data_IF_684046586226
#
_entry.id   IF_684046586226
#
_cell.length_a   1.000
_cell.length_b   1.000
_cell.length_c   1.000
_cell.angle_alpha   90.00
_cell.angle_beta   90.00
_cell.angle_gamma   90.00
#
_symmetry.space_group_name_H-M   'P 1'
#
loop_
_entity.id
_entity.type
_entity.pdbx_description
1 polymer ?
#
# COMPACT_ATOMS: atom_id res chain seq x y z
N UNK A 1 24.66 19.68 49.68
CA UNK A 1 23.17 18.99 49.01
C UNK A 1 23.63 17.65 48.78
N UNK A 2 23.27 16.36 49.41
CA UNK A 2 23.88 15.03 49.10
C UNK A 2 23.34 14.78 47.62
N UNK A 3 24.00 14.38 46.60
CA UNK A 3 23.55 14.11 45.38
C UNK A 3 23.09 12.79 45.66
N UNK A 4 21.89 12.98 44.66
CA UNK A 4 20.76 11.41 44.56
C UNK A 4 21.90 10.54 43.94
N UNK A 5 21.17 9.30 44.50
CA UNK A 5 22.06 7.92 44.48
C UNK A 5 22.21 7.83 42.70
N UNK A 6 23.56 7.27 42.54
CA UNK A 6 24.01 7.03 40.97
C UNK A 6 22.99 5.77 40.04
N UNK A 7 22.16 4.75 41.02
CA UNK A 7 21.41 4.31 40.80
C UNK A 7 19.96 4.47 40.01
N UNK A 8 19.33 5.63 40.67
CA UNK A 8 17.92 6.74 39.90
C UNK A 8 18.75 7.33 39.09
N UNK A 9 19.96 7.95 38.94
CA UNK A 9 20.21 8.61 37.71
C UNK A 9 20.43 7.71 36.51
N UNK A 10 20.68 6.40 36.68
CA UNK A 10 20.75 5.23 35.58
C UNK A 10 19.47 4.94 35.12
N UNK A 11 18.67 4.74 36.62
CA UNK A 11 17.22 4.23 35.84
C UNK A 11 16.17 5.34 35.33
N UNK A 12 16.19 6.53 35.50
CA UNK A 12 15.48 7.45 35.04
C UNK A 12 15.59 7.49 33.09
N UNK A 13 17.08 7.81 32.80
CA UNK A 13 17.40 7.66 31.22
C UNK A 13 16.83 6.11 30.98
N UNK A 14 16.82 5.15 31.60
CA UNK A 14 16.40 3.87 31.15
C UNK A 14 14.89 3.92 31.07
N UNK A 15 14.22 4.40 31.82
CA UNK A 15 12.71 4.68 31.70
C UNK A 15 12.44 5.45 30.98
N UNK A 16 13.29 6.72 30.71
CA UNK A 16 12.63 7.31 29.14
C UNK A 16 12.99 6.93 28.03
N UNK A 17 14.23 6.20 27.64
CA UNK A 17 14.52 4.95 26.34
C UNK A 17 13.41 4.40 26.38
N UNK A 18 12.96 3.34 27.36
CA UNK A 18 12.23 2.65 27.09
C UNK A 18 10.42 2.78 26.59
N UNK A 19 10.68 4.23 27.31
CA UNK A 19 9.26 4.74 26.74
C UNK A 19 9.34 4.91 25.79
N UNK A 20 10.66 5.88 25.03
CA UNK A 20 11.05 6.03 23.41
C UNK A 20 10.51 5.31 22.48
N UNK A 21 11.55 4.36 22.70
CA UNK A 21 11.41 2.83 22.43
C UNK A 21 10.34 2.03 22.05
N UNK A 22 9.36 2.23 22.83
CA UNK A 22 7.62 1.38 22.57
C UNK A 22 7.04 2.26 21.73
N UNK A 23 7.31 3.94 21.51
CA UNK A 23 6.82 4.55 20.67
C UNK A 23 7.73 4.58 18.89
N UNK A 24 8.73 3.97 19.10
CA UNK A 24 9.52 4.04 17.63
C UNK A 24 8.57 2.41 17.04
N UNK A 25 8.35 1.30 18.18
CA UNK A 25 8.01 0.25 17.68
C UNK A 25 6.79 0.08 17.00
N UNK A 26 5.80 0.85 17.15
CA UNK A 26 4.43 1.24 16.67
C UNK A 26 4.54 2.23 15.63
N UNK A 27 5.74 3.03 14.64
CA UNK A 27 5.71 2.92 13.11
C UNK A 27 5.76 2.49 12.71
N UNK A 28 6.35 1.15 12.50
CA UNK A 28 6.25 0.72 11.32
C UNK A 28 4.68 -0.33 11.13
N UNK A 29 4.32 -0.41 10.31
CA UNK A 29 2.64 -1.20 9.82
C UNK A 29 2.66 -1.39 8.39
N UNK A 30 1.64 -1.94 7.92
CA UNK A 30 1.16 -2.67 6.97
C UNK A 30 1.42 -1.90 5.41
N UNK A 31 1.21 -0.35 5.79
CA UNK A 31 1.92 0.65 4.95
C UNK A 31 3.01 0.47 4.17
N UNK A 32 3.89 0.27 5.35
CA UNK A 32 4.88 0.36 5.01
C UNK A 32 5.85 -1.23 3.96
N UNK A 33 5.26 -2.14 4.19
CA UNK A 33 5.05 -3.00 3.31
C UNK A 33 4.68 -3.08 2.11
N UNK A 34 3.58 -2.08 2.12
CA UNK A 34 2.83 -1.78 1.21
C UNK A 34 3.86 -0.47 0.06
N UNK A 35 4.34 -0.06 0.82
CA UNK A 35 5.09 1.23 -0.07
C UNK A 35 6.49 0.30 -0.80
N UNK A 36 7.02 -0.65 -0.18
CA UNK A 36 8.01 -0.91 -0.68
C UNK A 36 7.43 -2.41 -1.87
N UNK A 37 6.30 -2.84 -1.78
CA UNK A 37 5.60 -3.56 -3.03
C UNK A 37 5.59 -2.00 -4.10
N UNK A 38 4.57 -1.26 -3.66
CA UNK A 38 4.55 -0.56 -4.90
C UNK A 38 5.76 0.31 -5.29
N UNK A 39 7.25 0.91 -5.00
CA UNK A 39 8.42 0.84 -5.19
C UNK A 39 8.60 -0.55 -5.93
N UNK A 40 8.71 -1.30 -5.96
CA UNK A 40 8.70 -2.37 -6.99
C UNK A 40 8.18 -2.66 -7.99
N UNK A 41 6.78 -2.19 -7.58
CA UNK A 41 5.93 -2.33 -8.97
C UNK A 41 6.12 -0.43 -10.18
N UNK A 42 6.44 0.49 -9.12
CA UNK A 42 7.00 1.54 -10.04
C UNK A 42 7.94 1.28 -10.88
N UNK A 43 8.73 0.89 -9.96
CA UNK A 43 10.31 0.47 -11.37
C UNK A 43 9.78 -0.11 -12.54
N UNK A 44 9.04 -1.40 -12.05
CA UNK A 44 8.71 -2.46 -13.39
C UNK A 44 7.91 -1.51 -14.46
N UNK A 45 7.03 -0.41 -13.66
CA UNK A 45 6.22 -0.01 -14.73
C UNK A 45 7.12 1.21 -15.59
N UNK A 46 8.15 1.69 -14.75
CA UNK A 46 8.98 2.96 -15.72
C UNK A 46 9.85 1.84 -16.56
N UNK A 47 10.14 0.87 -16.03
CA UNK A 47 10.90 -0.43 -17.25
C UNK A 47 9.75 -0.30 -18.71
N UNK A 48 8.43 -0.72 -18.26
CA UNK A 48 7.50 -0.99 -19.42
C UNK A 48 7.42 -0.21 -20.09
N UNK A 49 7.49 1.05 -19.59
CA UNK A 49 6.70 2.62 -20.04
C UNK A 49 7.71 3.61 -19.21
N UNK A 50 8.44 3.35 -20.28
CA UNK A 50 9.41 4.60 -19.86
C UNK A 50 9.12 5.95 -20.40
N UNK A 51 9.52 6.54 -19.52
CA UNK A 51 8.91 8.50 -19.64
C UNK A 51 9.33 8.52 -21.28
N UNK A 52 8.34 9.24 -22.26
CA UNK A 52 8.62 9.85 -22.88
C UNK A 52 8.58 8.73 -24.17
N UNK A 53 8.39 7.81 -24.14
CA UNK A 53 8.20 6.64 -25.06
C UNK A 53 7.66 6.81 -25.55
N UNK A 54 6.08 6.31 -24.77
CA UNK A 54 4.83 5.41 -25.51
C UNK A 54 3.88 7.01 -25.41
N UNK A 55 4.02 8.15 -25.94
CA UNK A 55 2.95 9.47 -26.08
C UNK A 55 2.56 9.30 -26.92
N UNK A 56 0.94 9.44 -26.50
CA UNK A 56 -0.38 8.94 -27.50
C UNK A 56 -0.28 10.30 -28.20
N UNK A 57 -0.71 10.50 -29.75
CA UNK A 57 -0.61 11.11 -30.16
C UNK A 57 -1.94 11.70 -30.37
N UNK A 58 -2.25 13.43 -29.81
CA UNK A 58 -3.76 13.78 -30.22
C UNK A 58 -4.39 13.73 -31.34
N UNK A 59 -3.64 13.43 -32.46
CA UNK A 59 -3.85 13.45 -33.89
C UNK A 59 -4.39 12.41 -34.45
N UNK A 60 -4.08 11.41 -33.79
CA UNK A 60 -4.37 9.77 -34.67
C UNK A 60 -5.68 9.97 -34.07
N UNK A 61 -6.65 8.88 -35.20
CA UNK A 61 -7.95 8.58 -35.75
C UNK A 61 -8.29 7.61 -33.89
N UNK A 62 -7.34 7.22 -33.33
CA UNK A 62 -7.41 5.97 -32.46
C UNK A 62 -7.27 7.03 -31.29
N UNK A 63 -7.30 8.36 -30.83
CA UNK A 63 -7.31 8.61 -29.77
C UNK A 63 -8.11 8.80 -28.52
N UNK A 64 -9.13 8.65 -29.20
CA UNK A 64 -10.36 8.47 -28.05
C UNK A 64 -10.69 7.31 -27.58
N UNK A 65 -10.37 5.98 -28.68
CA UNK A 65 -10.73 4.72 -28.75
C UNK A 65 -9.80 4.33 -27.83
N UNK A 66 -8.52 4.51 -27.82
CA UNK A 66 -7.13 3.69 -26.75
C UNK A 66 -7.85 4.40 -25.55
N UNK A 67 -7.69 5.80 -25.77
CA UNK A 67 -8.34 6.49 -24.03
C UNK A 67 -9.69 5.75 -23.56
N UNK A 68 -10.73 6.02 -24.03
CA UNK A 68 -11.84 5.42 -23.59
C UNK A 68 -11.75 3.83 -23.32
N UNK A 69 -11.93 3.07 -24.26
CA UNK A 69 -11.00 1.58 -24.41
C UNK A 69 -10.27 1.60 -23.04
N UNK A 70 -9.19 0.91 -23.97
CA UNK A 70 -7.55 0.26 -23.02
C UNK A 70 -7.34 1.05 -21.97
N UNK A 71 -7.28 2.30 -21.78
CA UNK A 71 -6.99 3.22 -21.13
C UNK A 71 -8.06 3.06 -20.12
N UNK A 72 -9.53 3.70 -20.24
CA UNK A 72 -9.94 3.71 -18.93
C UNK A 72 -10.25 1.98 -18.54
N UNK A 73 -10.39 1.02 -19.41
CA UNK A 73 -10.39 -0.10 -18.56
C UNK A 73 -9.36 -0.85 -18.44
N UNK A 74 -7.99 -0.11 -18.47
CA UNK A 74 -7.28 -0.53 -17.27
C UNK A 74 -7.23 -0.36 -16.00
N UNK A 75 -8.02 0.49 -15.64
CA UNK A 75 -8.67 0.78 -14.04
C UNK A 75 -9.50 0.41 -13.59
N UNK A 76 -10.20 0.19 -14.19
CA UNK A 76 -11.32 -1.06 -13.90
C UNK A 76 -10.95 -2.59 -14.36
N UNK A 77 -10.19 -3.12 -15.04
CA UNK A 77 -9.53 -4.40 -14.57
C UNK A 77 -8.59 -4.54 -13.34
N UNK A 78 -7.78 -3.54 -13.11
CA UNK A 78 -6.71 -3.27 -12.00
C UNK A 78 -7.74 -3.51 -11.04
N UNK A 79 -8.33 -3.11 -10.43
CA UNK A 79 -9.65 -2.82 -9.47
C UNK A 79 -10.34 -3.75 -9.70
N UNK A 80 -11.24 -4.36 -10.81
CA UNK A 80 -12.16 -5.64 -10.80
C UNK A 80 -11.45 -6.91 -10.37
N UNK A 81 -10.20 -6.96 -10.70
CA UNK A 81 -9.50 -8.25 -10.59
C UNK A 81 -9.18 -8.76 -9.44
N UNK A 82 -9.54 -7.90 -8.21
CA UNK A 82 -9.06 -8.25 -6.84
C UNK A 82 -10.20 -8.83 -6.11
N UNK A 83 -11.18 -8.89 -7.24
CA UNK A 83 -12.53 -9.25 -6.24
C UNK A 83 -12.42 -10.93 -6.44
N UNK A 84 -12.78 -11.51 -5.64
CA UNK A 84 -13.18 -12.92 -5.74
C UNK A 84 -14.46 -13.38 -5.97
N UNK A 85 -14.31 -13.37 -7.45
CA UNK A 85 -16.05 -13.83 -8.59
C UNK A 85 -16.32 -15.38 -7.77
N UNK A 86 -15.85 -16.18 -7.23
CA UNK A 86 -16.55 -17.20 -6.94
C UNK A 86 -17.10 -16.72 -5.07
N UNK A 87 -17.02 -16.02 -4.98
CA UNK A 87 -17.27 -15.25 -3.27
C UNK A 87 -19.07 -14.21 -3.50
N UNK A 88 -19.85 -14.87 -4.08
CA UNK A 88 -21.23 -14.29 -4.18
C UNK A 88 -21.09 -12.78 -3.38
N UNK A 89 -21.22 -13.40 -1.98
CA UNK A 89 -21.54 -11.86 -1.26
C UNK A 89 -20.56 -10.34 -1.85
N UNK A 90 -18.76 -10.67 -1.81
CA UNK A 90 -17.70 -9.42 -2.41
C UNK A 90 -17.89 -9.33 -3.57
N UNK A 91 -18.53 -10.61 -4.72
CA UNK A 91 -18.65 -9.46 -6.29
C UNK A 91 -20.16 -8.67 -5.60
N UNK A 92 -21.33 -9.38 -5.02
CA UNK A 92 -22.70 -8.45 -5.23
C UNK A 92 -22.44 -6.80 -4.33
N UNK A 93 -20.98 -6.67 -3.77
CA UNK A 93 -20.63 -5.74 -3.04
C UNK A 93 -20.11 -4.35 -3.36
N UNK A 94 -18.57 -5.28 -4.27
CA UNK A 94 -17.57 -3.93 -4.63
C UNK A 94 -18.26 -4.18 -5.95
N UNK A 95 -18.05 -5.11 -6.76
CA UNK A 95 -18.08 -5.05 -8.51
C UNK A 95 -18.87 -3.80 -8.90
N UNK A 96 -19.98 -3.26 -8.73
CA UNK A 96 -20.17 -2.08 -9.48
C UNK A 96 -19.70 -0.62 -8.42
N UNK A 97 -19.37 -0.69 -7.36
CA UNK A 97 -18.56 0.05 -6.51
C UNK A 97 -17.01 0.42 -7.20
N UNK A 98 -16.45 -0.80 -7.90
CA UNK A 98 -14.96 -0.58 -7.95
C UNK A 98 -15.09 0.30 -9.41
N UNK A 99 -16.16 -0.17 -10.27
CA UNK A 99 -16.34 -0.09 -11.80
C UNK A 99 -16.63 1.47 -11.95
N UNK A 100 -17.50 1.94 -10.93
CA UNK A 100 -18.00 3.42 -10.27
C UNK A 100 -16.70 4.25 -9.93
N UNK A 101 -16.01 3.68 -9.06
CA UNK A 101 -14.86 4.66 -8.90
C UNK A 101 -13.93 4.62 -9.70
N UNK A 102 -13.62 3.75 -10.28
CA UNK A 102 -12.74 3.96 -11.43
C UNK A 102 -13.02 4.34 -12.53
N UNK A 103 -14.13 4.46 -12.55
CA UNK A 103 -14.45 5.45 -14.00
C UNK A 103 -14.72 7.23 -13.47
N UNK A 104 -14.81 7.00 -12.40
CA UNK A 104 -14.85 8.83 -11.97
C UNK A 104 -13.82 9.09 -11.97
N UNK A 105 -12.60 8.09 -11.24
CA UNK A 105 -11.14 8.57 -11.05
C UNK A 105 -10.77 8.69 -12.52
N UNK A 106 -11.11 7.77 -13.90
CA UNK A 106 -10.42 7.88 -14.83
C UNK A 106 -11.07 9.51 -15.35
N UNK A 107 -12.17 9.76 -15.58
CA UNK A 107 -12.88 11.02 -15.75
C UNK A 107 -12.67 12.11 -15.40
N UNK A 108 -12.04 12.11 -14.13
CA UNK A 108 -11.74 13.25 -13.27
C UNK A 108 -10.24 13.62 -13.49
N UNK A 109 -9.58 12.43 -13.67
CA UNK A 109 -7.98 12.81 -13.62
C UNK A 109 -7.75 13.17 -14.94
N UNK A 110 -8.20 12.60 -16.20
CA UNK A 110 -8.12 12.93 -17.88
C UNK A 110 -8.74 12.97 -18.44
N UNK A 111 -10.38 13.59 -17.93
CA UNK A 111 -11.14 13.94 -18.95
C UNK A 111 -11.42 14.95 -19.63
N UNK A 112 -10.47 15.99 -18.81
CA UNK A 112 -10.13 17.23 -19.52
C UNK A 112 -9.21 17.25 -20.59
N UNK A 113 -7.95 16.52 -20.20
CA UNK A 113 -6.66 16.31 -21.12
C UNK A 113 -7.32 15.79 -22.32
N UNK A 114 -8.14 14.77 -22.58
CA UNK A 114 -8.74 13.88 -23.37
C UNK A 114 -9.62 14.71 -24.31
N UNK A 115 -10.14 16.06 -23.47
CA UNK A 115 -11.14 16.74 -24.40
C UNK A 115 -10.32 18.10 -25.29
N UNK A 116 -9.09 18.02 -24.19
CA UNK A 116 -8.40 19.39 -24.85
C UNK A 116 -7.63 18.75 -25.97
N UNK A 117 -7.46 17.10 -26.33
CA UNK A 117 -6.63 16.37 -27.46
C UNK A 117 -5.34 17.22 -27.19
N UNK A 118 -4.86 16.92 -25.97
CA UNK A 118 -3.36 16.81 -25.43
C UNK A 118 -2.75 15.30 -25.40
N UNK A 119 -1.00 15.61 -25.80
CA UNK A 119 -0.94 14.26 -25.78
C UNK A 119 -0.14 13.75 -24.28
N UNK A 120 -0.63 12.43 -24.34
CA UNK A 120 -0.36 11.72 -22.93
C UNK A 120 0.46 10.49 -22.99
N UNK A 121 1.23 10.68 -22.08
CA UNK A 121 2.57 10.05 -21.34
C UNK A 121 1.97 8.46 -21.03
N UNK A 122 1.96 7.50 -21.62
CA UNK A 122 1.27 6.34 -21.08
C UNK A 122 2.31 5.81 -19.53
N UNK A 123 3.41 6.20 -19.64
CA UNK A 123 3.90 6.59 -18.33
C UNK A 123 3.53 7.18 -17.03
N UNK A 124 2.97 8.57 -17.82
CA UNK A 124 2.21 9.11 -16.87
C UNK A 124 0.66 8.52 -15.86
N UNK A 125 -0.16 7.81 -17.01
CA UNK A 125 -1.23 7.16 -17.08
C UNK A 125 -0.96 5.79 -15.80
N UNK A 126 0.31 4.91 -16.11
CA UNK A 126 0.68 4.18 -15.42
C UNK A 126 1.36 4.22 -13.85
N UNK A 127 1.79 5.58 -13.74
CA UNK A 127 1.80 6.45 -12.14
C UNK A 127 0.49 6.89 -11.70
N UNK A 128 -0.01 7.20 -12.33
CA UNK A 128 -1.56 7.57 -11.98
C UNK A 128 -2.29 6.27 -11.59
N UNK A 129 -2.30 5.23 -12.05
CA UNK A 129 -2.78 3.94 -11.89
C UNK A 129 -2.03 3.60 -10.19
N UNK A 130 -0.76 3.69 -9.81
CA UNK A 130 -0.65 3.31 -8.58
C UNK A 130 -1.08 4.40 -7.54
N UNK A 131 -1.20 5.53 -7.38
CA UNK A 131 -2.31 6.52 -7.09
C UNK A 131 -3.52 5.85 -6.74
N UNK A 132 -4.17 5.48 -7.56
CA UNK A 132 -5.62 5.25 -8.12
C UNK A 132 -5.43 3.31 -6.86
N UNK A 133 -4.55 2.66 -6.90
CA UNK A 133 -3.88 1.22 -6.03
C UNK A 133 -5.06 2.05 -4.99
N UNK A 134 -3.68 3.20 -4.53
CA UNK A 134 -3.58 3.38 -3.38
C UNK A 134 -5.26 3.84 -2.71
N UNK A 135 -5.41 4.59 -3.10
CA UNK A 135 -7.08 5.08 -3.09
C UNK A 135 -8.55 3.68 -2.89
N UNK A 136 -8.29 2.87 -3.90
CA UNK A 136 -8.78 1.71 -3.83
C UNK A 136 -8.53 1.06 -2.42
N UNK A 137 -7.35 0.92 -2.11
CA UNK A 137 -6.97 0.03 -0.81
C UNK A 137 -7.53 1.16 0.22
N UNK A 138 -7.25 1.88 0.53
CA UNK A 138 -8.23 2.91 1.27
C UNK A 138 -9.70 3.02 1.40
N UNK A 139 -10.24 3.23 0.81
CA UNK A 139 -11.77 3.02 0.26
C UNK A 139 -11.85 1.88 0.90
N UNK A 140 -11.52 0.76 0.59
CA UNK A 140 -12.06 -0.92 0.01
C UNK A 140 -11.56 -1.76 0.51
N UNK A 141 -10.42 -1.70 1.49
CA UNK A 141 -9.78 -2.65 2.02
C UNK A 141 -9.65 -2.19 3.56
N UNK A 142 -8.33 -1.76 3.44
CA UNK A 142 -8.20 -1.36 5.46
C UNK A 142 -6.75 -0.20 5.32
N UNK A 143 -7.64 0.48 6.03
CA UNK A 143 -6.91 1.82 6.45
C UNK A 143 -4.92 1.10 6.80
N UNK A 144 -4.64 0.36 7.72
CA UNK A 144 -3.54 -0.27 7.46
C UNK A 144 -2.55 -0.58 6.20
N UNK A 145 -3.57 -0.60 5.16
CA UNK A 145 -2.86 -1.14 3.61
C UNK A 145 -2.14 0.12 3.49
N UNK A 146 -2.17 1.26 3.38
CA UNK A 146 -1.87 2.64 2.65
C UNK A 146 -0.91 3.45 3.76
N UNK A 147 -1.78 3.16 5.37
CA UNK A 147 -0.90 4.20 6.16
C UNK A 147 0.07 3.32 7.10
N UNK A 148 1.10 4.07 7.70
CA UNK A 148 2.45 4.03 9.05
C UNK A 148 1.20 3.40 10.41
N UNK A 149 1.81 2.43 11.20
CA UNK A 149 1.40 2.01 12.38
C UNK A 149 0.95 3.33 12.92
N UNK A 150 1.39 4.52 13.44
CA UNK A 150 0.86 5.51 13.60
C UNK A 150 -0.01 5.53 13.69
N UNK A 151 -0.51 6.27 12.25
CA UNK A 151 -1.33 6.72 11.43
C UNK A 151 -2.64 5.91 11.72
N UNK A 152 -2.34 4.96 11.87
CA UNK A 152 -3.24 3.32 11.61
C UNK A 152 -3.73 3.50 13.47
N UNK A 153 -3.41 3.53 14.68
CA UNK A 153 -3.63 3.25 15.82
C UNK A 153 -4.24 4.75 15.79
N UNK A 154 -4.25 5.91 15.80
CA UNK A 154 -4.49 7.44 15.81
C UNK A 154 -5.87 7.37 14.44
N UNK A 155 -6.05 6.62 13.85
CA UNK A 155 -7.13 6.94 13.11
C UNK A 155 -8.50 6.44 13.56
N UNK A 156 -9.46 7.12 13.03
CA UNK A 156 -11.15 6.22 13.69
C UNK A 156 -11.07 4.97 13.31
N UNK A 157 -11.68 4.10 14.78
CA UNK A 157 -11.96 2.80 14.40
C UNK A 157 -10.90 1.82 14.32
N UNK A 158 -9.11 2.84 14.22
CA UNK A 158 -7.83 1.77 13.42
C UNK A 158 -7.32 0.80 14.66
N UNK A 159 -7.93 1.14 15.81
CA UNK A 159 -7.44 0.01 17.09
C UNK A 159 -8.79 -0.94 16.93
N UNK A 160 -9.98 -0.88 16.62
CA UNK A 160 -10.74 -2.55 16.00
C UNK A 160 -10.16 -2.59 15.03
N UNK A 161 -9.77 -1.98 13.89
CA UNK A 161 -9.24 -2.78 13.05
C UNK A 161 -8.03 -3.37 12.91
N UNK A 162 -6.95 -2.80 13.19
CA UNK A 162 -5.72 -3.75 14.09
C UNK A 162 -5.35 -4.96 14.66
N UNK A 163 -6.87 -5.04 15.39
CA UNK A 163 -7.13 -6.35 16.07
C UNK A 163 -8.51 -6.95 15.64
N UNK A 164 -8.58 -6.62 14.01
CA UNK A 164 -9.67 -7.60 13.66
C UNK A 164 -9.36 -8.71 13.26
N UNK A 165 -10.27 -9.93 13.08
CA UNK A 165 -9.86 -11.15 12.63
C UNK A 165 -9.84 -11.00 10.99
N UNK A 166 -10.97 -10.28 10.38
CA UNK A 166 -11.33 -9.95 9.01
C UNK A 166 -10.53 -9.38 8.26
N UNK A 167 -9.44 -8.12 8.80
CA UNK A 167 -7.93 -7.78 8.53
C UNK A 167 -7.26 -8.40 8.85
N UNK A 168 -7.02 -9.90 9.41
CA UNK A 168 -5.88 -10.75 9.69
C UNK A 168 -6.41 -11.65 8.43
N UNK A 169 -7.14 -12.12 8.28
CA UNK A 169 -7.36 -13.16 7.01
C UNK A 169 -7.22 -12.34 5.31
N UNK A 170 -7.85 -10.85 5.14
CA UNK A 170 -7.20 -10.52 4.02
C UNK A 170 -5.79 -10.05 3.83
N UNK A 171 -4.94 -9.81 5.28
CA UNK A 171 -3.71 -9.76 4.76
C UNK A 171 -2.90 -11.17 4.71
N UNK A 172 -3.40 -12.04 5.20
CA UNK A 172 -3.12 -13.40 4.85
C UNK A 172 -3.25 -13.94 3.65
N UNK A 173 -4.82 -13.37 3.00
CA UNK A 173 -4.78 -13.82 1.41
C UNK A 173 -4.21 -12.98 0.51
N UNK A 174 -3.90 -11.87 1.07
CA UNK A 174 -2.86 -11.08 0.08
C UNK A 174 -1.39 -11.67 -0.02
N UNK A 175 -1.00 -11.73 1.08
CA UNK A 175 0.42 -12.23 1.32
C UNK A 175 0.54 -13.75 0.59
N UNK A 176 -0.51 -14.86 0.03
CA UNK A 176 -0.72 -15.95 -0.70
C UNK A 176 0.31 -15.48 -1.90
N UNK A 177 1.10 -16.27 -2.22
CA UNK A 177 1.98 -16.40 -3.81
C UNK A 177 1.16 -17.76 -4.53
N UNK A 178 0.97 -17.68 -5.47
CA UNK A 178 0.67 -18.86 -6.48
C UNK A 178 1.74 -19.00 -7.18
N UNK A 179 1.52 -20.46 -8.11
CA UNK A 179 2.59 -20.02 -9.41
C UNK A 179 1.49 -19.43 -10.21
N UNK A 180 2.83 -18.34 -11.10
CA UNK A 180 1.82 -17.65 -11.94
C UNK A 180 0.97 -17.67 -13.14
N UNK A 181 1.15 -19.33 -13.68
CA UNK A 181 1.04 -20.13 -14.67
C UNK A 181 -0.40 -20.06 -14.06
N UNK A 182 -0.97 -20.62 -12.81
CA UNK A 182 -2.04 -21.11 -12.28
C UNK A 182 -2.91 -19.95 -12.03
N UNK A 183 -2.38 -18.95 -11.42
CA UNK A 183 -2.91 -18.03 -11.53
C UNK A 183 -3.87 -16.98 -12.76
N UNK A 184 -2.64 -17.09 -14.18
CA UNK A 184 -3.01 -16.78 -15.19
C UNK A 184 -4.44 -17.43 -15.85
N UNK A 185 -4.37 -18.71 -15.39
CA UNK A 185 -5.34 -19.59 -15.81
C UNK A 185 -6.82 -19.52 -14.58
N UNK A 186 -6.57 -18.97 -13.74
CA UNK A 186 -7.66 -18.22 -13.11
C UNK A 186 -8.31 -16.96 -13.38
N UNK A 187 -7.87 -16.36 -14.29
CA UNK A 187 -8.27 -15.36 -14.61
C UNK A 187 -8.94 -15.18 -16.26
N UNK A 188 -10.45 -14.78 -16.14
CA UNK A 188 -11.06 -15.09 -17.58
C UNK A 188 -11.16 -13.34 -17.95
N UNK A 189 -10.98 -13.20 -19.12
CA UNK A 189 -11.52 -12.14 -20.07
C UNK A 189 -12.11 -12.18 -20.88
N UNK A 190 -13.20 -10.97 -21.20
CA UNK A 190 -13.66 -10.87 -22.36
C UNK A 190 -12.99 -10.67 -23.44
N UNK A 191 -13.98 -11.16 -24.88
CA UNK A 191 -13.30 -11.20 -25.93
C UNK A 191 -12.50 -9.72 -26.78
N UNK A 192 -11.63 -10.19 -27.13
CA UNK A 192 -10.39 -9.12 -27.56
C UNK A 192 -10.33 -7.80 -26.56
N UNK A 193 -9.61 -7.90 -25.57
CA UNK A 193 -8.80 -7.80 -24.83
C UNK A 193 -7.92 -6.15 -24.98
N UNK A 194 -7.49 -6.64 -26.44
CA UNK A 194 -5.82 -5.51 -26.84
C UNK A 194 -6.84 -4.68 -27.66
N UNK A 195 -7.64 -5.01 -28.17
CA UNK A 195 -8.74 -3.52 -28.91
C UNK A 195 -9.56 -2.81 -27.91
N UNK A 196 -10.31 -4.26 -27.23
CA UNK A 196 -11.43 -2.60 -26.49
C UNK A 196 -11.24 -2.75 -24.79
N UNK A 197 -9.83 -3.22 -24.44
CA UNK A 197 -9.57 -3.09 -22.93
C UNK A 197 -9.61 -4.38 -22.36
N UNK A 198 -9.16 -4.00 -21.13
CA UNK A 198 -9.23 -5.12 -20.12
C UNK A 198 -10.66 -6.08 -19.62
N UNK A 199 -11.08 -6.55 -19.84
CA UNK A 199 -12.39 -6.59 -18.87
C UNK A 199 -12.75 -7.72 -18.68
N UNK A 200 -12.47 -7.68 -16.71
CA UNK A 200 -12.39 -9.26 -16.02
C UNK A 200 -13.64 -9.82 -16.20
N UNK A 201 -13.64 -11.15 -16.37
CA UNK A 201 -15.17 -11.92 -17.00
C UNK A 201 -14.78 -12.70 -15.60
N UNK A 202 -13.93 -13.73 -14.77
CA UNK A 202 -13.48 -14.09 -13.58
C UNK A 202 -12.75 -14.12 -13.08
N UNK A 203 -12.35 -14.06 -12.09
CA UNK A 203 -11.23 -13.80 -10.98
C UNK A 203 -11.00 -14.72 -9.42
N UNK A 204 -10.27 -15.25 -9.24
CA UNK A 204 -9.89 -16.03 -7.86
C UNK A 204 -9.75 -14.65 -6.82
N UNK A 205 -9.84 -13.31 -7.17
CA UNK A 205 -9.21 -12.56 -6.30
C UNK A 205 -7.80 -12.28 -5.73
N UNK A 206 -7.75 -11.46 -5.02
CA UNK A 206 -6.04 -10.92 -4.83
C UNK A 206 -4.95 -11.45 -3.87
N UNK A 207 -4.66 -12.09 -4.55
CA UNK A 207 -3.18 -12.33 -4.43
C UNK A 207 -2.10 -11.19 -5.13
N UNK A 208 -1.85 -10.67 -4.18
CA UNK A 208 -1.44 -9.03 -4.43
C UNK A 208 -0.30 -9.04 -5.29
N UNK A 209 0.75 -9.75 -5.20
CA UNK A 209 2.21 -10.14 -6.43
C UNK A 209 1.25 -11.08 -7.62
N UNK A 210 0.57 -11.52 -7.08
CA UNK A 210 0.15 -12.74 -8.88
C UNK A 210 -0.80 -11.51 -9.78
N UNK A 211 -1.82 -11.14 -8.79
CA UNK A 211 -2.67 -9.79 -9.78
C UNK A 211 -1.47 -8.68 -10.49
N UNK A 212 -0.77 -8.45 -9.86
CA UNK A 212 0.29 -6.85 -10.39
C UNK A 212 1.27 -7.34 -11.38
N UNK A 213 1.47 -8.85 -11.31
CA UNK A 213 2.63 -9.46 -12.18
C UNK A 213 1.69 -9.72 -13.57
N UNK A 214 0.23 -9.91 -13.08
CA UNK A 214 -0.57 -10.43 -14.17
C UNK A 214 -1.02 -9.04 -15.30
N UNK A 215 -1.64 -8.04 -14.46
CA UNK A 215 -1.49 -6.56 -15.09
C UNK A 215 -0.96 -6.09 -15.44
N UNK A 216 0.50 -6.39 -15.29
CA UNK A 216 1.73 -5.73 -16.05
C UNK A 216 1.99 -6.34 -17.19
N UNK A 217 1.98 -7.48 -16.90
CA UNK A 217 1.96 -8.06 -18.66
C UNK A 217 1.25 -8.21 -19.79
N UNK A 218 -0.20 -7.56 -19.03
CA UNK A 218 -1.27 -7.51 -19.70
C UNK A 218 -1.13 -5.58 -20.59
N UNK A 219 -0.61 -5.00 -19.76
CA UNK A 219 0.07 -3.84 -20.19
C UNK A 219 0.91 -3.91 -21.33
N UNK A 220 2.07 -5.23 -21.22
CA UNK A 220 3.27 -5.37 -22.02
C UNK A 220 2.18 -5.80 -23.25
N UNK A 221 1.54 -6.66 -23.13
CA UNK A 221 0.93 -7.45 -24.69
C UNK A 221 0.40 -6.28 -25.38
N UNK A 222 -0.66 -5.14 -24.31
CA UNK A 222 -1.39 -4.05 -25.33
C UNK A 222 -0.84 -2.97 -25.94
N UNK A 223 0.86 -3.15 -25.49
CA UNK A 223 1.69 -2.34 -26.17
C UNK A 223 2.05 -2.53 -27.12
N UNK A 224 2.48 -4.57 -26.75
CA UNK A 224 2.72 -5.02 -28.15
C UNK A 224 2.15 -4.94 -29.13
N UNK A 225 0.69 -5.06 -28.79
CA UNK A 225 -0.18 -5.20 -30.26
C UNK A 225 -0.61 -3.73 -30.78
N UNK A 226 -0.63 -2.34 -29.98
CA UNK A 226 -1.12 -1.29 -30.45
C UNK A 226 0.34 -1.18 -31.57
N UNK A 227 1.69 -1.71 -31.22
CA UNK A 227 2.68 -1.40 -32.18
C UNK A 227 2.94 -2.19 -33.34
N UNK A 228 1.94 -3.17 -33.42
CA UNK A 228 2.00 -4.44 -34.45
C UNK A 228 0.84 -4.68 -35.05
N UNK A 229 0.37 -3.54 -34.79
CA UNK A 229 -1.14 -2.78 -35.94
C UNK A 229 -0.93 -2.44 -37.24
N UNK A 230 -0.09 -2.76 -37.84
CA UNK A 230 -0.01 -2.08 -39.57
C UNK A 230 -0.80 -1.64 -40.20
N UNK A 231 -2.47 -1.74 -39.78
CA UNK A 231 -3.20 -2.22 -40.69
C UNK A 231 -3.68 0.01 -40.18
N UNK A 232 -3.70 -0.01 -39.18
CA UNK A 232 -3.87 1.23 -38.17
C UNK A 232 -2.53 2.73 -38.12
N UNK A 233 -3.15 3.60 -38.17
CA UNK A 233 -2.13 4.74 -38.33
C UNK A 233 -1.47 4.43 -36.37
N UNK A 234 0.16 4.29 -36.74
CA UNK A 234 0.61 4.05 -35.31
C UNK A 234 0.24 5.31 -34.11
N UNK A 235 -0.47 5.04 -33.33
CA UNK A 235 -0.80 5.85 -32.37
C UNK A 235 -0.23 6.76 -31.45
N UNK A 236 1.34 6.57 -31.31
CA UNK A 236 2.25 7.25 -30.85
C UNK A 236 2.94 8.13 -31.33
N UNK A 237 3.06 9.47 -30.88
CA UNK A 237 4.18 10.25 -31.75
C UNK A 237 5.43 9.95 -32.45
N UNK A 238 6.11 8.88 -31.73
CA UNK A 238 7.50 8.24 -32.24
C UNK A 238 6.61 7.14 -33.11
N UNK A 239 6.66 7.02 -34.58
CA UNK A 239 6.30 6.58 -35.27
C UNK A 239 7.03 5.21 -35.89
N UNK A 240 8.65 5.31 -34.99
CA UNK A 240 9.45 4.70 -35.79
C UNK A 240 9.42 3.33 -34.43
N UNK A 241 8.39 3.50 -33.64
CA UNK A 241 8.25 2.09 -32.20
C UNK A 241 8.04 1.05 -33.24
N UNK A 242 8.52 -0.18 -32.37
CA UNK A 242 7.72 -1.29 -33.23
C UNK A 242 7.62 -1.90 -31.95
N UNK A 243 7.37 -3.62 -32.20
CA UNK A 243 6.48 -4.55 -31.17
C UNK A 243 8.20 -5.09 -30.14
N UNK A 244 8.92 -5.10 -31.08
CA UNK A 244 10.50 -5.43 -30.12
C UNK A 244 10.80 -4.33 -29.31
N UNK A 245 10.53 -3.09 -28.89
CA UNK A 245 10.94 -2.31 -27.94
C UNK A 245 10.21 -2.19 -27.06
N UNK A 246 9.29 -2.81 -26.57
CA UNK A 246 8.42 -2.98 -25.57
C UNK A 246 9.69 -3.68 -24.63
N UNK A 247 9.17 -4.00 -23.75
CA UNK A 247 10.49 -4.78 -22.62
C UNK A 247 9.44 -6.08 -22.34
N UNK A 248 10.72 -7.11 -21.80
CA UNK A 248 10.37 -8.41 -21.17
C UNK A 248 9.18 -8.47 -20.11
N UNK A 249 8.38 -9.59 -19.93
CA UNK A 249 7.57 -9.80 -19.04
C UNK A 249 8.22 -9.42 -17.66
N UNK A 250 7.57 -9.49 -16.48
CA UNK A 250 7.64 -8.79 -15.45
C UNK A 250 7.03 -10.27 -14.81
N UNK A 251 8.11 -10.82 -13.87
CA UNK A 251 7.60 -12.40 -13.15
C UNK A 251 7.31 -11.91 -11.91
N UNK A 252 7.04 -12.75 -10.75
CA UNK A 252 6.86 -12.82 -9.30
C UNK A 252 7.81 -12.15 -8.54
N UNK A 253 9.39 -12.65 -8.79
CA UNK A 253 10.37 -12.64 -8.67
C UNK A 253 10.70 -10.97 -8.79
N UNK A 254 10.70 -10.01 -9.91
CA UNK A 254 10.81 -8.84 -10.14
C UNK A 254 10.13 -7.87 -9.01
N UNK A 255 8.99 -8.25 -8.31
CA UNK A 255 8.34 -7.86 -7.44
C UNK A 255 8.40 -7.76 -5.75
N UNK A 256 8.37 -6.82 -5.27
CA UNK A 256 8.53 -7.31 -3.55
C UNK A 256 7.57 -7.96 -3.11
N UNK A 257 7.86 -8.89 -2.25
CA UNK A 257 6.85 -9.86 -1.98
C UNK A 257 6.10 -9.23 -0.18
N UNK A 258 5.33 -8.63 -0.41
CA UNK A 258 4.51 -7.84 1.30
C UNK A 258 4.56 -8.84 2.22
N UNK A 259 4.64 -8.83 3.79
CA UNK A 259 4.30 -9.62 5.06
C UNK A 259 3.32 -9.34 5.61
N UNK A 260 2.16 -8.99 4.89
CA UNK A 260 0.77 -8.43 6.06
C UNK A 260 0.73 -8.69 7.31
N UNK A 261 0.27 -9.54 6.93
CA UNK A 261 0.28 -10.33 7.94
C UNK A 261 0.68 -10.56 9.14
N UNK A 262 2.31 -10.68 9.12
CA UNK A 262 3.20 -10.74 10.41
C UNK A 262 3.35 -9.16 10.50
N UNK A 263 2.92 -8.38 9.33
CA UNK A 263 3.50 -6.82 9.60
C UNK A 263 2.15 -6.37 10.71
N UNK A 264 1.53 -6.93 10.28
CA UNK A 264 0.10 -6.59 11.67
C UNK A 264 0.15 -7.84 12.80
N UNK A 265 0.83 -8.47 13.05
CA UNK A 265 0.84 -9.37 14.31
C UNK A 265 2.10 -8.86 15.05
N UNK A 266 3.22 -7.90 14.25
CA UNK A 266 3.78 -7.06 15.22
C UNK A 266 3.57 -5.93 15.30
N UNK A 267 2.91 -5.15 14.65
CA UNK A 267 1.89 -3.80 15.10
C UNK A 267 1.01 -4.34 16.55
N UNK A 268 0.56 -5.00 16.58
CA UNK A 268 -0.39 -5.61 17.23
C UNK A 268 0.07 -5.67 18.50
N UNK A 269 1.49 -6.72 18.33
CA UNK A 269 2.21 -6.57 19.94
C UNK A 269 2.97 -4.92 20.34
N UNK A 270 3.42 -4.39 19.30
CA UNK A 270 3.86 -3.54 19.33
C UNK A 270 2.84 -2.20 20.20
N UNK A 271 1.73 -2.66 19.70
CA UNK A 271 0.34 -1.71 20.30
C UNK A 271 0.56 -2.18 21.95
N UNK A 272 0.45 -3.45 22.10
CA UNK A 272 -0.26 -4.05 23.67
C UNK A 272 1.04 -3.51 23.87
N UNK A 273 2.43 -3.59 23.95
CA UNK A 273 3.61 -3.33 24.65
C UNK A 273 3.88 -1.64 24.65
N UNK A 274 3.43 -1.00 23.67
CA UNK A 274 3.19 0.81 24.15
C UNK A 274 2.08 1.37 24.76
N UNK A 275 1.15 0.31 24.84
CA UNK A 275 -0.24 0.82 26.17
C UNK A 275 0.30 0.21 27.57
N UNK A 276 1.50 -1.06 27.41
CA UNK A 276 1.70 -1.49 28.71
C UNK A 276 3.03 -0.14 29.42
N UNK A 277 3.54 0.19 28.26
CA UNK A 277 4.55 1.50 28.84
C UNK A 277 4.13 2.14 29.12
N UNK A 278 3.06 2.84 29.00
CA UNK A 278 2.20 3.80 30.01
C UNK A 278 2.22 3.20 32.04
N UNK A 279 1.57 2.21 31.63
CA UNK A 279 1.48 1.43 33.16
C UNK A 279 3.07 1.39 33.87
N UNK A 280 3.69 0.78 33.30
CA UNK A 280 5.14 0.37 33.92
C UNK A 280 6.02 2.07 33.97
N UNK A 281 5.44 3.19 33.06
CA UNK A 281 6.39 4.20 33.43
C UNK A 281 6.30 4.73 34.47
N UNK A 282 4.50 5.34 34.54
CA UNK A 282 3.71 5.53 35.48
C UNK A 282 4.07 5.06 36.92
N UNK A 283 3.72 3.44 37.04
CA UNK A 283 3.99 3.02 38.39
C UNK A 283 5.66 3.10 38.62
N UNK A 284 6.82 2.97 38.21
CA UNK A 284 8.07 3.32 38.43
C UNK A 284 8.56 4.61 38.69
N UNK A 285 7.77 5.61 37.73
CA UNK A 285 8.40 6.62 38.10
C UNK A 285 7.37 6.96 39.64
N UNK A 286 5.97 7.33 40.03
CA UNK A 286 5.41 6.84 41.31
C UNK A 286 6.60 6.41 42.36
N UNK A 287 6.82 5.03 42.65
CA UNK A 287 7.90 4.23 43.41
C UNK A 287 9.12 5.17 43.30
N UNK A 288 9.39 5.32 42.56
CA UNK A 288 10.95 6.34 42.76
C UNK A 288 10.75 7.63 43.11
N UNK A 289 9.76 8.57 43.59
CA UNK A 289 9.04 9.41 43.88
C UNK A 289 9.35 9.57 44.76
N UNK A 290 8.30 8.47 45.53
CA UNK A 290 8.13 8.01 46.62
C UNK A 290 9.48 7.39 47.38
N UNK A 291 10.36 6.63 46.60
CA UNK A 291 11.84 6.63 47.69
C UNK A 291 12.74 7.66 47.45
N UNK A 292 12.92 8.39 46.58
CA UNK A 292 13.35 9.48 46.73
C UNK A 292 13.07 10.23 47.92
N UNK A 293 11.49 10.67 48.28
CA UNK A 293 11.12 11.41 49.49
C UNK A 293 11.30 10.76 51.05
N UNK A 294 10.92 9.33 50.45
CA UNK A 294 11.81 8.07 51.44
C UNK A 294 13.09 8.76 52.38
N UNK A 295 13.94 8.76 51.51
CA UNK A 295 15.58 9.18 51.51
C UNK A 295 15.91 10.08 51.78
N UNK A 296 14.91 11.50 51.35
CA UNK A 296 14.80 12.79 51.57
C UNK A 296 14.72 12.85 53.38
N UNK A 297 13.21 12.72 53.74
CA UNK A 297 13.16 12.43 54.90
C UNK A 297 13.56 11.62 56.17
N UNK A 298 14.38 10.80 55.59
CA UNK A 298 15.05 9.79 56.76
C UNK A 298 16.57 10.43 56.95
N UNK A 299 16.82 11.11 55.90
CA UNK A 299 18.14 11.87 55.85
C UNK A 299 18.07 13.27 57.20
N UNK A 300 16.60 13.71 56.52
CA UNK A 300 16.21 15.41 57.56
C UNK A 300 16.01 14.43 59.06
N UNK A 301 15.95 13.27 59.60
CA UNK A 301 16.17 12.93 60.73
C UNK A 301 17.21 12.76 61.27
N UNK A 302 17.87 12.46 60.93
CA UNK A 302 19.09 12.21 61.07
C UNK A 302 20.58 13.89 61.49
N UNK A 303 19.68 14.68 60.84
CA UNK A 303 20.34 15.93 61.45
C UNK A 303 19.34 16.67 62.07
N UNK A 304 18.40 16.13 63.21
CA UNK A 304 18.36 16.93 64.66
C UNK A 304 19.96 16.99 65.28
N UNK A 305 20.09 18.40 65.23
CA UNK A 305 20.82 18.50 66.38
C UNK A 305 20.75 17.86 67.81
N UNK A 306 21.96 17.14 68.19
CA UNK A 306 21.96 16.88 69.34
C UNK A 306 22.41 17.83 70.76
N UNK A 307 21.59 18.65 70.53
CA UNK A 307 21.81 20.31 71.37
C UNK A 307 20.19 20.47 72.14
N UNK A 308 19.94 19.47 73.36
CA UNK A 308 19.55 20.19 74.46
C UNK A 308 18.96 18.96 75.64
N UNK A 309 20.22 18.57 76.37
CA UNK A 309 19.72 17.92 78.01
C UNK A 309 20.99 18.86 78.46
#
# INVERSE_FOLDING_TARGET
MKKIPIKYKIFIPLLILYFIVSWALIIPGMGLDAKLFINSVSKQINRIMPKNKYVLDPNTKMYDVIMHGPVKNSYIADAVSTINFANQEEYDMHYDQYIAFATNWFNNRWGATIKNKEAIDFNDVANDMITFDEAVATKFHSFGFVHTGIEWIFHQDGMQELFSSNVQAMAEHQDFIWTQEYYDDQIELEMLPEMLGLRVKNSIGASIVNNKVWFLNKQVDSLKFALSMQILEKPFLDKTLQASDVTSYVGINDLYHPNFALTKNLMKAATIHWLLSFAIVTSATVYLVLKIKKIKNTNKMLHIPAEVK
#
